data_IF_344623324170
#
_entry.id   IF_344623324170
#
_cell.length_a   1.000
_cell.length_b   1.000
_cell.length_c   1.000
_cell.angle_alpha   90.00
_cell.angle_beta   90.00
_cell.angle_gamma   90.00
#
_symmetry.space_group_name_H-M   'P 1'
#
loop_
_entity.id
_entity.type
_entity.pdbx_description
1 polymer ?
#
# COMPACT_ATOMS: atom_id res chain seq x y z
N UNK A 1 14.81 12.57 22.89
CA UNK A 1 13.75 13.59 22.88
C UNK A 1 13.18 13.51 24.07
N UNK A 2 12.94 14.07 25.12
CA UNK A 2 12.48 13.53 26.44
C UNK A 2 10.47 13.32 26.46
N UNK A 3 10.26 12.77 27.46
CA UNK A 3 9.38 11.94 26.97
C UNK A 3 7.44 13.43 27.12
N UNK A 4 8.27 14.26 27.98
CA UNK A 4 7.65 16.06 28.22
C UNK A 4 7.40 17.05 27.37
N UNK A 5 8.13 16.74 26.43
CA UNK A 5 8.16 17.70 24.98
C UNK A 5 6.68 16.84 24.34
N UNK A 6 6.72 15.80 24.42
CA UNK A 6 5.78 15.28 23.11
C UNK A 6 3.73 15.18 23.76
N UNK A 7 4.00 15.42 25.13
CA UNK A 7 2.76 16.10 25.38
C UNK A 7 2.54 17.98 25.37
N UNK A 8 3.19 18.51 25.16
CA UNK A 8 3.25 19.92 24.82
C UNK A 8 2.88 20.05 23.02
N UNK A 9 2.83 19.40 22.34
CA UNK A 9 2.39 18.78 21.04
C UNK A 9 1.03 18.28 20.83
N UNK A 10 0.43 17.60 21.55
CA UNK A 10 -0.71 16.60 21.76
C UNK A 10 -1.43 16.60 22.99
N UNK A 11 -2.65 16.61 23.04
CA UNK A 11 -3.57 17.30 24.12
C UNK A 11 -3.54 15.68 24.71
N UNK A 12 -3.64 14.48 24.32
CA UNK A 12 -3.62 13.16 25.13
C UNK A 12 -2.95 12.33 24.14
N UNK A 13 -2.21 10.76 24.58
CA UNK A 13 -1.71 9.70 24.30
C UNK A 13 -2.61 9.06 22.91
N UNK A 14 -3.79 9.79 22.43
CA UNK A 14 -5.15 9.26 21.50
C UNK A 14 -4.96 9.82 20.68
N UNK A 15 -4.59 10.96 20.53
CA UNK A 15 -4.52 12.18 19.83
C UNK A 15 -3.06 12.09 18.81
N UNK A 16 -2.21 11.53 19.76
CA UNK A 16 -0.83 11.48 19.38
C UNK A 16 -0.91 10.29 18.04
N UNK A 17 -1.45 9.12 18.72
CA UNK A 17 -1.76 7.96 17.98
C UNK A 17 -2.58 8.19 16.58
N UNK A 18 -3.15 8.89 16.72
CA UNK A 18 -4.70 9.04 15.31
C UNK A 18 -3.61 9.72 14.36
N UNK A 19 -2.81 11.32 14.90
CA UNK A 19 -2.07 11.68 14.05
C UNK A 19 -0.91 10.82 13.79
N UNK A 20 0.01 9.92 13.79
CA UNK A 20 0.39 8.55 13.88
C UNK A 20 0.14 7.80 12.49
N UNK A 21 -1.11 7.60 13.18
CA UNK A 21 -2.09 6.15 11.96
C UNK A 21 -2.33 7.43 10.97
N UNK A 22 -2.49 8.55 10.96
CA UNK A 22 -2.88 9.70 9.86
C UNK A 22 -1.74 9.93 9.00
N UNK A 23 -0.81 9.66 9.24
CA UNK A 23 0.96 10.29 8.35
C UNK A 23 1.44 9.33 7.83
N UNK A 24 1.06 7.47 8.44
CA UNK A 24 1.27 6.54 7.78
C UNK A 24 0.57 6.62 6.76
N UNK A 25 -1.05 6.18 6.96
CA UNK A 25 -1.98 6.11 5.65
C UNK A 25 -1.33 7.15 4.64
N UNK A 26 -1.31 8.50 4.78
CA UNK A 26 -0.83 9.02 3.44
C UNK A 26 -0.06 9.01 2.89
N UNK A 27 1.24 8.41 3.90
CA UNK A 27 2.94 8.43 2.85
C UNK A 27 2.44 7.09 2.36
N UNK A 28 1.19 5.84 2.45
CA UNK A 28 1.14 4.78 1.86
C UNK A 28 0.37 5.07 0.92
N UNK A 29 -0.98 5.61 0.67
CA UNK A 29 -1.13 6.34 -0.10
C UNK A 29 -0.47 7.34 -0.98
N UNK A 30 0.02 7.73 -0.63
CA UNK A 30 1.17 8.91 -2.17
C UNK A 30 1.20 7.91 -3.12
N UNK A 31 2.33 6.63 -3.62
CA UNK A 31 2.09 6.23 -5.04
C UNK A 31 0.71 6.10 -5.29
N UNK A 32 -0.17 5.46 -4.55
CA UNK A 32 -1.47 5.24 -5.39
C UNK A 32 -2.32 6.62 -6.01
N UNK A 33 -2.06 7.86 -5.44
CA UNK A 33 -2.15 8.98 -5.77
C UNK A 33 -1.24 9.15 -7.30
N UNK A 34 -0.69 8.66 -7.83
CA UNK A 34 0.27 9.30 -8.81
C UNK A 34 -0.22 8.42 -9.97
N UNK A 35 -1.08 7.20 -9.88
CA UNK A 35 -1.65 6.65 -10.72
C UNK A 35 -2.84 7.84 -11.66
N UNK A 36 -2.34 7.42 -12.92
CA UNK A 36 -3.71 9.01 -13.95
C UNK A 36 -3.64 8.41 -15.19
N UNK A 37 -4.75 8.33 -15.58
CA UNK A 37 -5.48 7.93 -16.72
C UNK A 37 -4.66 8.32 -18.15
N UNK A 38 -3.33 9.18 -18.08
CA UNK A 38 -2.62 9.55 -19.34
C UNK A 38 -1.48 8.63 -19.33
N UNK A 39 -1.49 7.79 -18.14
CA UNK A 39 0.04 6.95 -18.28
C UNK A 39 -0.18 5.63 -18.69
N UNK A 40 1.07 5.05 -19.54
CA UNK A 40 0.87 3.98 -19.95
C UNK A 40 0.90 2.64 -18.37
N UNK A 41 -0.47 1.86 -18.57
CA UNK A 41 -0.14 1.22 -17.36
C UNK A 41 0.58 0.25 -17.07
N UNK A 42 1.47 -0.15 -17.70
CA UNK A 42 2.35 -0.64 -17.79
C UNK A 42 3.68 -0.29 -17.12
N UNK A 43 3.65 0.96 -17.24
CA UNK A 43 4.50 1.65 -16.36
C UNK A 43 4.42 2.41 -14.67
N UNK A 44 3.15 2.24 -15.07
CA UNK A 44 2.59 3.43 -13.92
C UNK A 44 2.01 1.92 -12.71
N UNK A 45 2.03 1.05 -13.13
CA UNK A 45 1.36 -0.35 -12.56
C UNK A 45 3.07 -0.64 -11.73
N UNK A 46 3.77 -1.05 -12.66
CA UNK A 46 4.98 -1.27 -11.97
C UNK A 46 5.87 -0.30 -11.20
N UNK A 47 5.73 0.91 -11.35
CA UNK A 47 6.01 2.01 -10.42
C UNK A 47 5.63 1.91 -9.05
N UNK A 48 4.48 2.07 -9.40
CA UNK A 48 3.17 1.56 -7.53
C UNK A 48 3.81 0.34 -7.25
N UNK A 49 3.99 -0.92 -7.75
CA UNK A 49 4.26 -2.17 -7.09
C UNK A 49 5.44 -2.31 -6.50
N UNK A 50 6.80 -1.17 -7.31
CA UNK A 50 8.16 -1.18 -6.57
C UNK A 50 8.14 -0.33 -5.34
N UNK A 51 7.09 1.21 -5.60
CA UNK A 51 6.90 2.29 -4.37
C UNK A 51 6.41 1.23 -3.47
N UNK A 52 5.38 0.64 -3.07
CA UNK A 52 4.56 -0.27 -2.26
C UNK A 52 5.77 -1.26 -1.52
N UNK A 53 6.49 -2.11 -2.24
CA UNK A 53 7.40 -2.86 -1.85
C UNK A 53 8.76 -2.01 -1.16
N UNK A 54 8.96 -1.25 -1.69
CA UNK A 54 10.12 -0.32 -0.71
C UNK A 54 9.28 0.28 0.25
N UNK A 55 7.85 0.63 0.48
CA UNK A 55 7.09 1.31 2.16
C UNK A 55 7.36 0.14 2.51
N UNK A 56 7.37 -1.53 2.18
CA UNK A 56 7.26 -2.67 3.35
C UNK A 56 8.58 -3.00 3.76
N UNK A 57 9.65 -2.58 3.11
CA UNK A 57 11.24 -2.91 3.54
C UNK A 57 11.42 -1.59 4.69
N UNK A 58 11.03 -0.17 4.20
CA UNK A 58 11.50 0.80 5.09
C UNK A 58 11.07 1.15 5.89
N UNK A 59 9.56 0.71 5.99
CA UNK A 59 8.93 1.25 7.30
C UNK A 59 7.64 -0.23 7.61
N UNK A 60 8.01 -1.22 8.11
CA UNK A 60 7.49 -2.12 8.38
C UNK A 60 6.86 -2.08 9.78
N UNK A 61 7.43 -1.11 10.95
CA UNK A 61 6.94 -0.84 12.04
C UNK A 61 5.47 -0.45 11.40
N UNK A 62 5.87 0.81 10.81
CA UNK A 62 4.49 1.32 10.39
C UNK A 62 3.42 1.22 9.45
N UNK A 63 3.54 0.09 9.26
CA UNK A 63 2.66 -1.11 8.71
C UNK A 63 2.20 -1.68 9.54
N UNK A 64 2.45 -2.58 10.38
CA UNK A 64 2.48 -3.52 11.99
C UNK A 64 1.42 -2.80 12.32
N UNK A 65 1.83 -1.58 12.77
CA UNK A 65 0.99 -0.83 13.72
C UNK A 65 -0.45 -0.52 13.05
N UNK A 66 -0.55 0.44 11.78
CA UNK A 66 -1.60 0.55 10.92
C UNK A 66 -2.64 -0.91 10.52
N UNK A 67 -1.93 -2.21 10.30
CA UNK A 67 -2.35 -3.52 10.60
C UNK A 67 -3.14 -4.37 11.34
N UNK A 68 -2.64 -3.48 12.68
CA UNK A 68 -3.36 -3.83 13.97
C UNK A 68 -4.64 -3.00 13.94
N UNK A 69 -4.31 -1.60 13.88
CA UNK A 69 -5.65 -0.90 14.15
C UNK A 69 -6.76 -1.06 13.19
N UNK A 70 -6.24 -1.91 11.64
CA UNK A 70 -7.35 -2.18 10.98
C UNK A 70 -8.15 -3.74 11.59
N UNK A 71 -7.13 -4.38 11.93
CA UNK A 71 -7.64 -5.87 12.87
C UNK A 71 -9.22 -5.50 13.39
N UNK A 72 -8.65 -4.65 14.07
CA UNK A 72 -9.00 -3.92 15.58
C UNK A 72 -10.77 -3.18 14.94
N UNK A 73 -11.05 -3.21 13.11
CA UNK A 73 -12.13 -2.34 13.34
C UNK A 73 -11.70 -0.89 13.21
N UNK A 74 -10.48 -0.66 13.31
CA UNK A 74 -10.42 0.91 13.10
C UNK A 74 -10.90 2.17 13.88
N UNK A 75 -11.07 1.61 15.12
CA UNK A 75 -11.73 2.20 16.16
C UNK A 75 -11.21 4.22 16.68
N UNK A 76 -9.95 4.04 15.72
CA UNK A 76 -9.35 5.65 15.79
C UNK A 76 -9.34 6.19 14.79
N UNK A 77 -9.46 5.29 13.28
CA UNK A 77 -9.16 5.96 12.12
C UNK A 77 -10.36 5.75 11.15
N UNK A 78 -11.79 5.26 11.82
CA UNK A 78 -12.63 5.19 10.87
C UNK A 78 -13.41 6.25 9.83
N UNK A 79 -13.82 7.23 10.67
CA UNK A 79 -13.69 8.62 9.90
C UNK A 79 -12.75 8.62 8.63
N UNK A 80 -11.37 8.66 8.90
CA UNK A 80 -10.64 8.57 7.33
C UNK A 80 -10.57 7.92 6.50
N UNK A 81 -11.37 6.46 7.11
CA UNK A 81 -11.41 5.12 6.21
C UNK A 81 -13.00 5.92 5.11
N UNK A 82 -13.56 6.08 5.52
CA UNK A 82 -14.77 6.22 5.26
C UNK A 82 -14.53 7.32 4.19
N UNK A 83 -14.01 7.99 4.46
CA UNK A 83 -14.13 9.86 4.10
C UNK A 83 -12.62 9.59 3.26
N UNK A 84 -11.93 10.47 3.30
CA UNK A 84 -10.55 10.40 2.42
C UNK A 84 -10.05 9.52 1.56
N UNK A 85 -9.91 8.04 2.49
CA UNK A 85 -9.48 6.85 1.38
C UNK A 85 -10.68 6.82 0.58
N UNK A 86 -12.17 6.52 0.81
CA UNK A 86 -12.53 6.00 0.28
C UNK A 86 -13.42 6.76 -1.08
N UNK A 87 -12.77 8.36 -0.83
CA UNK A 87 -13.10 9.34 -1.93
C UNK A 87 -11.36 8.81 -3.15
N UNK A 88 -10.58 8.61 -2.30
CA UNK A 88 -8.89 8.56 -3.14
C UNK A 88 -9.57 7.10 -4.18
N UNK A 89 -9.70 5.73 -3.42
CA UNK A 89 -9.95 4.43 -3.70
C UNK A 89 -10.83 4.72 -5.12
N UNK A 90 -12.17 5.55 -5.08
CA UNK A 90 -12.88 5.58 -6.45
C UNK A 90 -12.43 6.23 -7.31
N UNK A 91 -11.86 6.92 -6.93
CA UNK A 91 -11.05 7.86 -7.85
C UNK A 91 -9.87 6.97 -9.08
N UNK A 92 -9.51 6.42 -8.19
CA UNK A 92 -7.65 5.60 -8.53
C UNK A 92 -8.40 3.93 -9.27
N UNK A 93 -9.54 4.05 -9.21
CA UNK A 93 -10.64 2.72 -10.04
C UNK A 93 -11.61 3.15 -11.46
N UNK A 94 -11.40 4.42 -11.13
CA UNK A 94 -11.99 4.85 -12.76
C UNK A 94 -10.80 5.39 -13.61
N UNK A 95 -9.80 5.76 -12.44
CA UNK A 95 -8.14 5.35 -13.53
C UNK A 95 -8.59 3.85 -14.52
N UNK A 96 -8.15 3.22 -13.56
CA UNK A 96 -8.11 1.74 -14.27
C UNK A 96 -9.18 1.34 -15.10
N UNK A 97 -10.78 1.88 -14.89
CA UNK A 97 -11.56 1.88 -15.82
C UNK A 97 -11.49 2.38 -16.90
N UNK A 98 -10.43 3.89 -17.23
CA UNK A 98 -10.60 4.36 -18.05
C UNK A 98 -9.41 3.76 -18.87
N UNK A 99 -8.40 3.04 -18.31
CA UNK A 99 -7.36 1.83 -19.33
C UNK A 99 -7.70 1.11 -19.96
N UNK A 100 -8.96 0.11 -19.09
CA UNK A 100 -10.00 -0.82 -19.81
C UNK A 100 -10.30 -0.65 -21.15
N UNK A 101 -11.15 0.67 -20.73
CA UNK A 101 -11.71 1.35 -21.88
C UNK A 101 -11.11 1.81 -23.12
N UNK A 102 -9.77 2.03 -22.65
CA UNK A 102 -9.09 2.43 -23.81
C UNK A 102 -7.89 1.06 -24.60
N UNK A 103 -8.56 -0.24 -24.18
CA UNK A 103 -7.96 -1.14 -24.51
C UNK A 103 -6.36 -1.69 -23.92
N UNK A 104 -5.97 -0.69 -23.28
CA UNK A 104 -4.92 -0.79 -22.40
C UNK A 104 -4.65 -1.63 -21.51
N UNK A 105 -5.67 -2.31 -20.55
CA UNK A 105 -6.04 -2.98 -19.80
C UNK A 105 -7.12 -4.25 -20.19
N UNK A 106 -6.64 -5.78 -19.68
CA UNK A 106 -7.94 -6.66 -19.78
C UNK A 106 -9.32 -5.83 -19.03
N UNK A 107 -10.45 -6.40 -19.24
CA UNK A 107 -11.35 -5.90 -19.37
C UNK A 107 -12.13 -6.62 -18.26
N UNK A 108 -11.72 -7.83 -18.21
CA UNK A 108 -11.95 -9.06 -17.14
C UNK A 108 -11.59 -8.87 -16.03
N UNK A 109 -10.18 -7.65 -16.16
CA UNK A 109 -9.82 -7.40 -14.39
C UNK A 109 -10.76 -6.72 -13.65
N UNK A 110 -11.39 -7.02 -12.36
CA UNK A 110 -11.95 -6.22 -11.43
C UNK A 110 -11.23 -4.89 -10.76
N UNK A 111 -11.32 -3.39 -11.10
CA UNK A 111 -10.29 -2.75 -11.07
C UNK A 111 -10.23 -1.96 -9.46
N UNK A 112 -11.53 -2.69 -8.62
CA UNK A 112 -11.41 -3.03 -7.18
C UNK A 112 -10.15 -3.57 -6.94
N UNK A 113 -10.65 -4.95 -6.56
CA UNK A 113 -10.00 -5.92 -6.44
C UNK A 113 -8.25 -5.71 -6.81
N UNK A 114 -7.87 -5.22 -7.92
CA UNK A 114 -6.87 -5.82 -8.68
C UNK A 114 -6.15 -3.97 -7.36
N UNK A 115 -6.75 -2.88 -6.74
CA UNK A 115 -5.90 -2.14 -6.09
C UNK A 115 -5.77 -3.01 -4.71
N UNK A 116 -6.69 -3.98 -4.40
CA UNK A 116 -6.93 -4.42 -3.13
C UNK A 116 -5.85 -5.80 -3.23
N UNK A 117 -5.75 -6.24 -4.38
CA UNK A 117 -5.21 -7.16 -4.46
C UNK A 117 -3.33 -6.56 -4.31
N UNK A 118 -2.82 -5.74 -4.93
CA UNK A 118 -1.86 -5.02 -4.97
C UNK A 118 -1.56 -4.76 -3.41
N UNK A 119 -2.01 -4.06 -2.70
CA UNK A 119 -2.08 -3.85 -0.94
C UNK A 119 -1.85 -5.24 -0.43
N UNK A 120 -2.77 -5.78 -0.88
CA UNK A 120 -2.18 -7.72 -0.03
C UNK A 120 -1.11 -7.73 0.14
N UNK A 121 -0.88 -8.02 -1.11
CA UNK A 121 0.57 -8.78 -1.91
C UNK A 121 1.62 -8.16 -1.59
N UNK A 122 1.85 -6.77 -1.29
CA UNK A 122 2.90 -5.96 -0.75
C UNK A 122 2.89 -5.49 0.25
N UNK A 123 1.56 -5.31 1.39
CA UNK A 123 1.94 -4.78 2.58
C UNK A 123 2.48 -6.70 3.24
N UNK A 124 1.98 -8.06 2.96
CA UNK A 124 2.47 -8.88 3.24
C UNK A 124 3.69 -8.99 3.81
N UNK A 125 4.85 -8.15 2.98
CA UNK A 125 5.94 -8.58 3.44
C UNK A 125 6.63 -7.66 5.04
N UNK A 126 5.58 -6.81 5.15
CA UNK A 126 6.08 -6.10 6.32
C UNK A 126 4.95 -6.53 7.58
N UNK A 127 4.16 -6.76 7.21
CA UNK A 127 2.93 -7.36 8.45
C UNK A 127 3.40 -8.81 8.82
N UNK A 128 3.75 -9.55 7.93
CA UNK A 128 3.90 -10.47 8.11
C UNK A 128 5.86 -11.28 8.02
N UNK A 129 6.42 -10.01 8.22
CA UNK A 129 8.13 -9.97 8.20
C UNK A 129 8.85 -11.33 8.86
N UNK A 130 8.22 -11.47 9.80
CA UNK A 130 8.25 -12.81 10.90
C UNK A 130 8.47 -14.03 10.47
N UNK A 131 7.03 -14.31 10.12
CA UNK A 131 6.63 -15.53 8.69
C UNK A 131 6.91 -15.73 8.03
N UNK A 132 7.53 -14.60 7.22
CA UNK A 132 8.94 -14.68 6.03
C UNK A 132 9.83 -14.98 6.30
N UNK A 133 10.50 -14.88 7.47
CA UNK A 133 12.25 -14.65 7.66
C UNK A 133 11.86 -16.56 8.33
N UNK A 134 11.63 -16.76 8.61
CA UNK A 134 11.06 -18.05 9.07
C UNK A 134 11.30 -19.07 8.39
N UNK A 135 10.36 -18.72 7.49
CA UNK A 135 10.43 -19.92 6.18
C UNK A 135 11.16 -19.55 5.31
N UNK A 136 11.90 -18.46 4.98
CA UNK A 136 12.78 -18.50 3.94
C UNK A 136 13.92 -18.29 4.24
N UNK A 137 14.08 -17.73 5.72
CA UNK A 137 15.59 -17.30 6.28
C UNK A 137 16.11 -15.56 5.85
N UNK A 138 15.31 -14.89 5.14
CA UNK A 138 15.30 -13.53 4.75
C UNK A 138 14.38 -12.64 4.68
N UNK A 139 14.33 -11.26 4.99
CA UNK A 139 14.05 -10.21 5.15
C UNK A 139 13.64 -8.93 3.91
N UNK A 140 12.92 -8.59 3.46
CA UNK A 140 13.19 -7.48 2.48
C UNK A 140 14.14 -6.58 2.25
N UNK A 141 14.99 -6.79 3.38
CA UNK A 141 16.49 -6.02 3.70
C UNK A 141 17.17 -6.58 3.26
N UNK A 142 17.50 -7.78 2.66
CA UNK A 142 18.06 -8.18 2.62
C UNK A 142 17.98 -8.11 0.53
N UNK A 143 19.02 -7.74 -0.45
CA UNK A 143 18.89 -7.20 -1.33
C UNK A 143 18.36 -8.50 -2.44
N UNK A 144 18.75 -9.31 -1.84
CA UNK A 144 18.27 -10.24 -3.29
C UNK A 144 17.19 -10.59 -2.86
N UNK A 145 16.76 -10.89 -1.32
CA UNK A 145 14.70 -11.11 -1.70
C UNK A 145 14.15 -10.06 -2.19
N UNK A 146 14.82 -8.38 -1.61
CA UNK A 146 14.16 -7.30 -2.07
C UNK A 146 14.04 -7.76 -3.91
N UNK A 147 14.63 -7.86 -4.76
CA UNK A 147 14.53 -7.51 -5.89
C UNK A 147 14.36 -8.84 -6.62
N UNK A 148 14.25 -9.70 -6.21
CA UNK A 148 13.64 -11.25 -6.47
C UNK A 148 12.15 -11.16 -6.40
N UNK A 149 11.42 -10.40 -5.16
CA UNK A 149 10.52 -10.03 -4.72
C UNK A 149 9.91 -9.19 -5.51
N UNK A 150 10.02 -7.76 -6.06
CA UNK A 150 10.03 -6.83 -6.99
C UNK A 150 9.66 -7.43 -8.26
N UNK A 151 10.53 -8.56 -9.37
CA UNK A 151 10.64 -8.61 -10.01
C UNK A 151 9.64 -9.39 -10.39
N UNK A 152 9.60 -11.01 -9.54
CA UNK A 152 8.43 -11.54 -9.02
C UNK A 152 7.03 -11.01 -9.58
N UNK A 153 6.86 -10.00 -8.15
CA UNK A 153 5.34 -9.33 -8.34
C UNK A 153 5.03 -8.47 -9.25
N UNK A 154 5.76 -8.36 -9.89
CA UNK A 154 5.33 -7.17 -11.19
C UNK A 154 5.31 -7.77 -11.84
N UNK A 155 5.92 -8.87 -12.52
CA UNK A 155 5.65 -9.98 -13.71
C UNK A 155 4.29 -11.14 -13.06
N UNK A 156 4.54 -11.75 -11.90
CA UNK A 156 2.88 -12.16 -11.47
C UNK A 156 1.81 -10.72 -11.62
N UNK A 157 2.04 -9.68 -11.44
CA UNK A 157 0.38 -8.96 -11.53
C UNK A 157 0.75 -8.79 -13.19
N UNK A 158 1.06 -8.28 -13.54
CA UNK A 158 1.05 -7.49 -15.08
C UNK A 158 1.27 -8.22 -16.23
N UNK A 159 1.45 -9.92 -15.94
CA UNK A 159 0.99 -10.94 -16.84
C UNK A 159 -0.97 -11.25 -16.67
N UNK A 160 -1.26 -11.15 -15.32
CA UNK A 160 -2.96 -10.92 -15.37
C UNK A 160 -3.51 -9.61 -16.25
N UNK A 161 -2.98 -8.50 -15.74
CA UNK A 161 -3.41 -7.43 -16.38
C UNK A 161 -3.39 -6.95 -17.66
N UNK A 162 -2.22 -7.12 -18.44
CA UNK A 162 -2.04 -6.49 -19.97
C UNK A 162 -2.89 -7.70 -20.68
N UNK A 163 -3.52 -6.95 -21.50
CA UNK A 163 -3.82 -7.78 -22.57
C UNK A 163 -2.92 -8.52 -23.94
N UNK A 164 -3.56 -9.58 -24.02
CA UNK A 164 -2.82 -10.34 -24.85
C UNK A 164 -3.04 -10.44 -26.03
#
# INVERSE_FOLDING_TARGET
MHKSNIFYYYENKESLYVEVLTTVLQKWLAPLQTLESELEPTEALTHYLIQKIESSRDQPKASRLFALEIIQGAPHILPILKGPLKKLFKRKTKVIQTWQQQGKLSAEIDPELLILNIWAITQNYADFSTQIEMVTGKTLRNRSMFQRTVEHTVHMMLYGVIPR
#
